data_IF_284656946389
#
_entry.id   IF_284656946389
#
_cell.length_a   1.000
_cell.length_b   1.000
_cell.length_c   1.000
_cell.angle_alpha   90.00
_cell.angle_beta   90.00
_cell.angle_gamma   90.00
#
_symmetry.space_group_name_H-M   'P 1'
#
loop_
_entity.id
_entity.type
_entity.pdbx_description
1 polymer ?
#
# COMPACT_ATOMS: atom_id res chain seq x y z
N UNK A 1 -5.73 34.07 9.74
CA UNK A 1 -4.77 33.51 8.31
C UNK A 1 -3.99 33.04 9.23
N UNK A 2 -2.93 32.11 8.77
CA UNK A 2 -2.12 31.72 9.47
C UNK A 2 -0.82 31.82 8.28
N UNK A 3 0.47 32.00 8.77
CA UNK A 3 1.28 32.36 7.95
C UNK A 3 1.97 30.39 7.81
N UNK A 4 2.60 29.78 7.20
CA UNK A 4 3.10 28.41 7.56
C UNK A 4 4.38 28.14 6.13
N UNK A 5 4.79 27.81 6.76
CA UNK A 5 6.52 27.27 5.98
C UNK A 5 5.79 26.00 4.59
N UNK A 6 6.32 26.21 3.46
CA UNK A 6 5.82 24.93 2.43
C UNK A 6 6.79 23.73 2.78
N UNK A 7 6.59 23.02 2.49
CA UNK A 7 6.75 21.79 2.94
C UNK A 7 7.76 20.90 1.43
N UNK A 8 7.68 21.29 0.74
CA UNK A 8 8.79 21.54 -0.40
C UNK A 8 10.27 22.55 -0.56
N UNK A 9 9.75 23.74 -0.61
CA UNK A 9 10.68 24.14 -1.02
C UNK A 9 11.08 25.49 0.78
N UNK A 10 10.54 25.13 1.61
CA UNK A 10 10.44 25.83 3.34
C UNK A 10 10.28 27.60 3.47
N UNK A 11 9.73 27.91 1.70
CA UNK A 11 9.64 29.61 2.03
C UNK A 11 8.22 29.75 2.60
N UNK A 12 8.13 30.68 3.30
CA UNK A 12 6.69 30.92 4.12
C UNK A 12 5.58 31.81 2.89
N UNK A 13 4.81 30.72 2.95
CA UNK A 13 2.98 30.85 2.97
C UNK A 13 2.08 31.39 3.41
N UNK A 14 0.96 31.42 2.54
CA UNK A 14 -0.23 31.13 3.60
C UNK A 14 -0.69 29.75 3.53
N UNK A 15 -1.09 29.97 4.72
CA UNK A 15 -1.59 28.50 5.22
C UNK A 15 -2.71 27.93 4.54
N UNK A 16 -2.72 26.55 3.51
CA UNK A 16 -3.42 26.05 2.84
C UNK A 16 -3.69 24.42 3.15
N UNK A 17 -4.25 23.87 2.70
CA UNK A 17 -4.83 22.34 2.93
C UNK A 17 -3.26 21.62 2.40
N UNK A 18 -2.67 21.80 1.38
CA UNK A 18 -2.06 21.64 0.66
C UNK A 18 -0.44 21.65 1.47
N UNK A 19 -0.26 22.59 2.33
CA UNK A 19 0.88 23.35 2.68
C UNK A 19 1.81 23.04 1.45
N UNK A 20 1.66 23.74 0.32
CA UNK A 20 2.66 24.10 -0.61
C UNK A 20 2.55 25.32 -1.11
N UNK A 21 3.73 26.10 -1.21
CA UNK A 21 3.31 27.21 -1.91
C UNK A 21 2.89 27.52 -3.53
N UNK A 22 2.71 28.57 -3.95
CA UNK A 22 1.79 28.46 -5.33
C UNK A 22 3.02 28.13 -6.45
N UNK A 23 4.44 28.21 -6.38
CA UNK A 23 5.23 27.93 -7.28
C UNK A 23 5.64 26.61 -7.00
N UNK A 24 5.30 25.50 -5.75
CA UNK A 24 5.78 24.17 -5.53
C UNK A 24 4.18 23.22 -6.23
N UNK A 25 2.85 23.99 -6.23
CA UNK A 25 1.74 23.61 -6.37
C UNK A 25 1.87 23.50 -7.93
N UNK A 26 2.24 24.72 -8.65
CA UNK A 26 2.22 24.57 -10.47
C UNK A 26 3.47 23.51 -10.53
N UNK A 27 4.44 23.21 -10.44
CA UNK A 27 5.54 22.19 -9.85
C UNK A 27 5.03 21.14 -10.20
N UNK A 28 4.33 20.67 -9.20
CA UNK A 28 3.71 19.62 -9.01
C UNK A 28 2.69 19.38 -9.64
N UNK A 29 2.02 20.02 -10.32
CA UNK A 29 1.14 19.75 -11.53
C UNK A 29 1.83 19.10 -13.04
N UNK A 30 3.03 20.09 -13.15
CA UNK A 30 3.97 19.89 -14.16
C UNK A 30 4.68 18.47 -13.73
N UNK A 31 5.02 17.94 -12.63
CA UNK A 31 5.23 16.53 -12.21
C UNK A 31 4.07 15.21 -12.75
N UNK A 32 2.91 16.23 -12.55
CA UNK A 32 1.56 15.10 -12.58
C UNK A 32 1.65 14.33 -14.22
N UNK A 33 1.43 15.54 -14.73
CA UNK A 33 1.51 15.76 -16.36
C UNK A 33 2.81 14.66 -16.65
N UNK A 34 4.27 14.99 -16.50
CA UNK A 34 5.04 14.13 -16.79
C UNK A 34 5.16 13.09 -16.56
N UNK A 35 4.35 12.43 -15.46
CA UNK A 35 4.54 10.78 -15.13
C UNK A 35 3.26 10.52 -15.67
N UNK A 36 2.13 10.99 -15.72
CA UNK A 36 1.08 10.10 -16.52
C UNK A 36 1.61 10.32 -17.81
N UNK A 37 2.19 10.88 -18.50
CA UNK A 37 2.67 10.94 -19.97
C UNK A 37 3.31 9.89 -20.28
N UNK A 38 4.38 9.72 -18.89
CA UNK A 38 5.23 8.39 -19.17
C UNK A 38 4.59 7.09 -19.10
N UNK A 39 3.40 7.25 -18.08
CA UNK A 39 2.91 6.02 -18.04
C UNK A 39 1.88 5.12 -18.70
N UNK A 40 1.25 6.07 -19.82
CA UNK A 40 0.44 6.33 -21.14
C UNK A 40 1.20 5.24 -22.08
N UNK A 41 2.71 5.84 -22.24
CA UNK A 41 3.39 5.20 -23.09
C UNK A 41 4.14 3.73 -22.54
N UNK A 42 4.57 4.08 -21.25
CA UNK A 42 5.51 3.08 -21.31
C UNK A 42 4.73 1.62 -20.42
N UNK A 43 3.19 1.68 -19.91
CA UNK A 43 2.23 1.16 -19.42
C UNK A 43 2.97 0.78 -17.89
N UNK A 44 3.77 -0.03 -17.89
CA UNK A 44 3.71 -0.44 -16.61
C UNK A 44 5.42 0.09 -15.82
N UNK A 45 5.99 0.71 -14.78
CA UNK A 45 7.31 1.25 -14.56
C UNK A 45 7.36 1.41 -13.15
N UNK A 46 8.41 1.07 -12.56
CA UNK A 46 8.70 0.62 -11.22
C UNK A 46 9.76 2.43 -10.93
N UNK A 47 8.82 2.69 -9.44
CA UNK A 47 9.50 4.00 -9.33
C UNK A 47 10.81 4.79 -9.42
N UNK A 48 12.05 3.59 -9.54
CA UNK A 48 13.11 3.98 -10.25
C UNK A 48 13.04 4.43 -11.60
N UNK A 49 12.68 3.96 -12.16
CA UNK A 49 12.71 4.14 -13.83
C UNK A 49 11.50 5.83 -14.03
N UNK A 50 10.52 5.88 -13.30
CA UNK A 50 9.72 7.16 -13.43
C UNK A 50 10.67 8.43 -12.83
N UNK A 51 11.42 8.06 -11.39
CA UNK A 51 12.40 9.09 -11.09
C UNK A 51 13.48 9.41 -12.67
N UNK A 52 13.84 8.60 -12.66
CA UNK A 52 14.71 8.78 -13.83
C UNK A 52 14.81 9.16 -15.09
N UNK A 53 13.18 8.59 -15.42
CA UNK A 53 12.79 9.34 -16.72
C UNK A 53 12.02 10.72 -16.51
N UNK A 54 11.37 11.07 -15.42
CA UNK A 54 11.11 12.44 -15.33
C UNK A 54 11.64 13.36 -14.47
N UNK A 55 12.74 13.02 -14.11
CA UNK A 55 13.16 13.59 -12.76
C UNK A 55 12.73 13.76 -11.44
N UNK A 56 11.45 12.93 -11.07
CA UNK A 56 10.38 13.29 -9.98
C UNK A 56 11.46 12.57 -9.05
N UNK A 57 11.11 13.56 -7.66
CA UNK A 57 11.62 12.96 -6.38
C UNK A 57 10.39 11.70 -6.26
N UNK A 58 11.24 10.32 -5.46
CA UNK A 58 10.39 9.38 -5.19
C UNK A 58 9.54 9.57 -4.35
N UNK A 59 9.80 10.76 -3.21
CA UNK A 59 9.39 11.12 -2.11
C UNK A 59 7.81 12.28 -2.87
N UNK A 60 7.96 12.55 -3.45
CA UNK A 60 6.69 13.30 -4.18
C UNK A 60 5.76 12.63 -4.87
N UNK A 61 6.69 11.60 -5.81
CA UNK A 61 5.85 10.55 -6.20
C UNK A 61 4.75 9.87 -5.58
N UNK A 62 5.26 8.92 -4.51
CA UNK A 62 4.73 8.77 -3.46
C UNK A 62 3.58 9.22 -2.45
N UNK A 63 4.00 10.61 -2.38
CA UNK A 63 2.86 11.29 -2.20
C UNK A 63 1.97 11.84 -2.90
N UNK A 64 1.76 12.10 -4.28
CA UNK A 64 0.84 12.05 -4.98
C UNK A 64 0.32 10.85 -5.32
N UNK A 65 0.76 9.80 -5.25
CA UNK A 65 0.01 8.45 -5.14
C UNK A 65 -1.26 8.72 -3.92
N UNK A 66 -0.35 8.97 -2.67
CA UNK A 66 -1.07 9.13 -1.43
C UNK A 66 -2.12 10.14 -1.43
N UNK A 67 -2.10 11.13 -2.23
CA UNK A 67 -3.07 11.76 -1.86
C UNK A 67 -4.43 11.69 -3.49
N UNK A 68 -3.83 11.06 -3.98
CA UNK A 68 -4.99 10.14 -5.50
C UNK A 68 -4.45 11.24 -6.14
N UNK A 69 -3.96 11.92 -6.43
CA UNK A 69 -3.87 12.89 -7.56
C UNK A 69 -3.03 11.97 -8.99
N UNK A 70 -2.00 10.77 -8.95
CA UNK A 70 -1.52 10.59 -9.93
C UNK A 70 -2.68 9.07 -9.97
N UNK A 71 -3.07 9.14 -11.31
CA UNK A 71 -4.08 8.35 -11.91
C UNK A 71 -3.16 6.78 -11.95
N UNK A 72 -2.92 6.45 -11.37
CA UNK A 72 -1.57 5.14 -11.14
C UNK A 72 -2.32 3.61 -10.98
N UNK A 73 -3.60 3.37 -11.12
CA UNK A 73 -4.21 1.88 -10.84
C UNK A 73 -3.50 1.09 -11.80
N UNK A 74 -2.60 0.39 -10.85
CA UNK A 74 -1.93 -0.48 -11.64
C UNK A 74 -0.60 -0.32 -12.44
N UNK A 75 -0.26 0.83 -12.32
CA UNK A 75 0.76 1.29 -13.28
C UNK A 75 2.26 1.23 -12.70
N UNK A 76 2.26 1.43 -11.82
CA UNK A 76 3.50 2.20 -10.44
C UNK A 76 4.21 0.36 -9.70
N UNK A 77 4.62 0.08 -9.77
CA UNK A 77 5.49 -1.45 -9.10
C UNK A 77 6.10 -1.22 -8.27
N UNK A 78 5.70 -1.38 -7.14
CA UNK A 78 6.60 -1.46 -5.89
C UNK A 78 6.67 -3.29 -5.26
N UNK A 79 7.55 -3.07 -4.03
CA UNK A 79 7.85 -5.09 -4.04
C UNK A 79 6.76 -4.85 -2.66
N UNK A 80 6.25 -6.62 -3.12
CA UNK A 80 5.60 -7.36 -2.03
C UNK A 80 6.56 -7.38 -1.22
N UNK A 81 5.36 -7.19 0.50
CA UNK A 81 5.99 -7.06 1.90
C UNK A 81 6.32 -8.36 2.14
N UNK A 82 6.20 -9.30 1.52
CA UNK A 82 6.69 -10.90 2.03
C UNK A 82 7.62 -11.63 0.73
N UNK A 83 7.34 -11.57 -0.31
CA UNK A 83 7.98 -11.80 -1.34
C UNK A 83 9.02 -11.48 -1.98
N UNK A 84 8.70 -9.78 -1.94
CA UNK A 84 9.42 -8.71 -2.91
C UNK A 84 9.33 -8.37 -4.61
N UNK A 85 8.11 -9.63 -4.85
CA UNK A 85 8.27 -9.45 -6.21
C UNK A 85 6.98 -8.08 -6.40
N UNK A 86 7.67 -7.87 -7.62
CA UNK A 86 6.79 -6.04 -7.77
C UNK A 86 5.58 -6.75 -7.80
N UNK A 87 4.38 -5.77 -7.43
CA UNK A 87 3.27 -5.73 -7.44
C UNK A 87 2.89 -4.33 -7.93
N UNK A 88 1.72 -4.09 -8.50
CA UNK A 88 0.95 -2.92 -8.85
C UNK A 88 -0.02 -2.38 -8.10
N UNK A 89 -0.96 -3.37 -7.38
CA UNK A 89 -1.66 -3.56 -6.40
C UNK A 89 -1.52 -3.95 -5.13
N UNK A 90 -2.89 -3.89 -4.20
CA UNK A 90 -2.68 -4.74 -2.96
C UNK A 90 -1.30 -4.19 -2.09
N UNK A 91 -1.37 -5.07 -0.97
CA UNK A 91 0.39 -4.76 -0.24
C UNK A 91 1.13 -6.42 -0.38
N UNK A 92 0.19 -7.43 -0.87
CA UNK A 92 1.22 -8.31 -1.34
C UNK A 92 0.60 -8.78 -2.73
N UNK A 93 1.33 -9.73 -3.32
CA UNK A 93 1.21 -10.22 -4.27
C UNK A 93 -0.19 -11.27 -4.09
N UNK A 94 -0.67 -11.70 -5.33
CA UNK A 94 -1.50 -12.53 -5.19
C UNK A 94 -1.40 -14.05 -5.04
N UNK A 95 -0.03 -14.45 -4.72
CA UNK A 95 0.61 -15.63 -4.67
C UNK A 95 0.18 -15.60 -2.98
N UNK A 96 0.68 -14.50 -2.43
CA UNK A 96 1.37 -14.32 -0.99
C UNK A 96 -0.31 -14.35 -0.19
N UNK A 97 -0.96 -13.28 -0.67
CA UNK A 97 -2.49 -13.04 -0.48
C UNK A 97 -3.08 -14.45 -0.44
N UNK A 98 -3.29 -15.63 -1.26
CA UNK A 98 -3.81 -16.46 -1.20
C UNK A 98 -3.47 -17.74 -0.21
N UNK A 99 -1.99 -17.88 -0.25
CA UNK A 99 -1.10 -18.13 0.86
C UNK A 99 -1.81 -17.54 2.41
N UNK A 100 -2.08 -16.65 2.87
CA UNK A 100 -2.75 -16.01 3.86
C UNK A 100 -4.10 -16.63 4.21
N UNK A 101 -4.66 -16.27 3.01
CA UNK A 101 -6.00 -16.94 3.13
C UNK A 101 -6.61 -18.41 3.78
N UNK A 102 -5.30 -19.15 2.76
CA UNK A 102 -5.60 -20.86 3.27
C UNK A 102 -4.99 -20.79 4.97
N UNK A 103 -3.52 -20.22 4.82
CA UNK A 103 -3.36 -20.26 6.25
C UNK A 103 -4.64 -20.26 7.16
N UNK A 104 -5.34 -18.95 7.36
CA UNK A 104 -5.89 -18.50 8.20
C UNK A 104 -7.17 -19.50 8.16
N UNK A 105 -7.97 -20.11 7.32
CA UNK A 105 -8.95 -21.41 6.92
C UNK A 105 -8.59 -22.58 7.89
N UNK A 106 -7.18 -23.19 7.16
CA UNK A 106 -6.73 -24.44 7.75
C UNK A 106 -6.68 -24.32 9.48
N UNK A 107 -5.97 -22.88 10.20
CA UNK A 107 -5.70 -22.25 12.18
C UNK A 107 -7.75 -22.38 12.18
N UNK A 108 -8.50 -21.89 11.19
CA UNK A 108 -9.76 -22.05 12.17
C UNK A 108 -10.72 -23.64 11.84
N UNK A 109 -10.59 -24.22 11.10
CA UNK A 109 -10.91 -25.71 10.71
C UNK A 109 -10.17 -26.68 11.82
N UNK A 110 -8.96 -26.58 12.54
CA UNK A 110 -7.81 -27.39 13.39
C UNK A 110 -8.82 -26.69 15.11
N UNK A 111 -8.87 -25.06 15.00
CA UNK A 111 -9.58 -25.34 16.10
C UNK A 111 -11.06 -25.70 16.50
N UNK A 112 -11.54 -25.89 15.38
CA UNK A 112 -13.09 -26.47 15.59
C UNK A 112 -13.43 -27.73 15.74
N UNK A 113 -11.73 -28.45 14.84
CA UNK A 113 -11.67 -29.74 15.40
C UNK A 113 -11.33 -29.98 17.04
N UNK A 114 -10.68 -29.64 17.67
CA UNK A 114 -10.16 -28.94 18.58
C UNK A 114 -11.09 -28.99 19.66
N UNK A 115 -11.99 -27.84 19.09
CA UNK A 115 -13.08 -27.65 20.31
C UNK A 115 -14.05 -28.70 20.33
N UNK A 116 -14.57 -29.55 19.25
CA UNK A 116 -15.12 -30.67 19.24
C UNK A 116 -14.28 -32.06 20.47
N UNK A 117 -13.54 -32.20 19.75
CA UNK A 117 -12.29 -33.20 20.75
C UNK A 117 -12.32 -32.61 22.27
N UNK A 118 -12.34 -31.75 23.08
CA UNK A 118 -12.11 -31.11 23.89
C UNK A 118 -13.56 -31.32 24.38
N UNK A 119 -14.69 -30.94 23.91
CA UNK A 119 -16.01 -31.21 24.47
C UNK A 119 -16.52 -32.86 24.55
N UNK A 120 -16.16 -33.53 24.12
CA UNK A 120 -15.87 -35.29 24.27
C UNK A 120 -15.22 -35.54 24.97
N UNK A 121 -14.14 -35.28 25.37
CA UNK A 121 -13.31 -35.45 26.80
C UNK A 121 -13.85 -34.77 27.74
N UNK A 122 -14.61 -34.48 28.10
CA UNK A 122 -15.32 -34.10 29.07
C UNK A 122 -16.55 -34.47 29.53
N UNK A 123 -16.97 -35.05 28.79
CA UNK A 123 -18.33 -35.91 29.17
C UNK A 123 -18.00 -37.30 29.45
N UNK A 124 -16.48 -37.86 29.26
CA UNK A 124 -16.39 -39.20 29.89
C UNK A 124 -16.16 -39.32 31.50
N UNK A 125 -17.28 -39.44 32.03
CA UNK A 125 -17.28 -39.74 33.64
C UNK A 125 -17.63 -41.38 33.36
N UNK A 126 -16.24 -41.91 33.80
CA UNK A 126 -16.33 -43.32 33.98
C UNK A 126 -16.70 -43.86 35.40
N UNK A 127 -17.74 -44.61 35.30
CA UNK A 127 -17.99 -45.30 35.96
C UNK A 127 -17.80 -46.55 36.73
N UNK A 128 -16.47 -46.39 37.39
CA UNK A 128 -15.62 -47.80 37.66
C UNK A 128 -17.05 -48.38 38.86
N UNK A 129 -17.09 -49.65 38.36
CA UNK A 129 -18.30 -50.69 38.91
C UNK A 129 -17.43 -51.69 39.62
N UNK A 130 -17.80 -51.40 41.08
CA UNK A 130 -17.45 -52.72 41.89
C UNK A 130 -17.29 -54.13 41.67
#
# INVERSE_FOLDING_TARGET
MGLKNCIECGKICLENPSKLCPQCYEQEEVYEHAVTNYLRDAGKATMEEIHKATGVKEKIITRMLKSGRLYSKGLIGYPCEMCREPIYDGRLCSGCASGLSKQIQNSNEEKEIEGRINHQRSGVRMYTKD
#
